data_IF_340016582384
#
_entry.id   IF_340016582384
#
_cell.length_a   1.000
_cell.length_b   1.000
_cell.length_c   1.000
_cell.angle_alpha   90.00
_cell.angle_beta   90.00
_cell.angle_gamma   90.00
#
_symmetry.space_group_name_H-M   'P 1'
#
loop_
_entity.id
_entity.type
_entity.pdbx_description
1 polymer ?
#
# COMPACT_ATOMS: atom_id res chain seq x y z
N UNK A 1 -35.18 -11.43 -51.18
CA UNK A 1 -34.08 -10.60 -50.71
C UNK A 1 -34.36 -10.42 -49.20
N UNK A 2 -35.19 -9.65 -48.80
CA UNK A 2 -35.66 -9.16 -47.55
C UNK A 2 -35.11 -9.93 -46.44
N UNK A 3 -35.39 -11.47 -46.55
CA UNK A 3 -34.89 -12.49 -45.30
C UNK A 3 -33.46 -12.55 -45.42
N UNK A 4 -32.88 -12.52 -46.56
CA UNK A 4 -31.26 -12.83 -46.37
C UNK A 4 -30.86 -11.48 -45.65
N UNK A 5 -31.30 -10.70 -45.91
CA UNK A 5 -31.10 -9.31 -45.47
C UNK A 5 -31.10 -8.83 -43.56
N UNK A 6 -32.09 -9.33 -43.17
CA UNK A 6 -32.79 -9.80 -42.17
C UNK A 6 -31.41 -10.50 -41.26
N UNK A 7 -31.05 -12.10 -41.75
CA UNK A 7 -29.82 -12.89 -41.03
C UNK A 7 -29.21 -12.41 -40.96
N UNK A 8 -28.37 -11.25 -42.02
CA UNK A 8 -27.35 -10.97 -41.91
C UNK A 8 -27.21 -9.77 -40.80
N UNK A 9 -28.11 -8.88 -40.51
CA UNK A 9 -28.03 -8.34 -39.70
C UNK A 9 -28.28 -8.78 -38.02
N UNK A 10 -29.13 -9.72 -37.86
CA UNK A 10 -28.99 -10.49 -36.70
C UNK A 10 -27.78 -11.33 -36.63
N UNK A 11 -26.89 -11.80 -37.44
CA UNK A 11 -25.57 -12.34 -37.22
C UNK A 11 -25.00 -11.52 -37.03
N UNK A 12 -24.89 -9.89 -37.34
CA UNK A 12 -23.69 -8.78 -37.06
C UNK A 12 -23.51 -8.17 -35.74
N UNK A 13 -25.52 -8.28 -35.35
CA UNK A 13 -25.82 -7.77 -33.75
C UNK A 13 -25.01 -8.87 -32.84
N UNK A 14 -25.17 -10.38 -33.17
CA UNK A 14 -24.82 -11.11 -32.44
C UNK A 14 -23.20 -11.46 -32.45
N UNK A 15 -22.67 -10.69 -33.24
CA UNK A 15 -21.13 -11.13 -33.13
C UNK A 15 -20.35 -9.60 -32.44
N UNK A 16 -21.35 -8.48 -32.77
CA UNK A 16 -21.09 -7.18 -31.90
C UNK A 16 -21.32 -7.51 -30.65
N UNK A 17 -21.72 -8.36 -30.12
CA UNK A 17 -22.82 -8.25 -28.85
C UNK A 17 -21.23 -9.23 -27.94
N UNK A 18 -20.93 -10.48 -28.86
CA UNK A 18 -20.05 -11.18 -28.33
C UNK A 18 -18.54 -10.42 -28.03
N UNK A 19 -18.22 -9.47 -28.67
CA UNK A 19 -16.81 -8.75 -28.98
C UNK A 19 -16.58 -7.96 -27.42
N UNK A 20 -17.88 -7.45 -26.36
CA UNK A 20 -18.01 -6.64 -25.39
C UNK A 20 -17.84 -7.31 -24.03
N UNK A 21 -17.67 -9.22 -24.01
CA UNK A 21 -17.68 -9.71 -23.02
C UNK A 21 -15.94 -10.28 -23.10
N UNK A 22 -15.18 -9.13 -23.10
CA UNK A 22 -13.71 -9.45 -22.08
C UNK A 22 -13.93 -9.09 -20.97
N UNK A 23 -14.28 -10.03 -20.02
CA UNK A 23 -14.06 -9.91 -18.49
C UNK A 23 -12.98 -9.33 -17.85
N UNK A 24 -12.60 -8.24 -17.76
CA UNK A 24 -11.40 -7.19 -17.42
C UNK A 24 -10.92 -7.98 -16.56
N UNK A 25 -9.83 -9.12 -16.76
CA UNK A 25 -9.05 -9.31 -16.00
C UNK A 25 -8.80 -8.80 -14.95
N UNK A 26 -9.50 -9.10 -13.96
CA UNK A 26 -9.01 -8.02 -12.47
C UNK A 26 -7.57 -8.27 -11.95
N UNK A 27 -6.62 -7.54 -12.38
CA UNK A 27 -5.34 -7.42 -11.92
C UNK A 27 -5.23 -7.56 -10.29
N UNK A 28 -4.56 -8.62 -10.16
CA UNK A 28 -4.22 -8.52 -8.76
C UNK A 28 -3.12 -7.77 -8.41
N UNK A 29 -3.22 -7.10 -7.23
CA UNK A 29 -2.35 -5.90 -6.67
C UNK A 29 -1.46 -6.58 -5.68
N UNK A 30 -0.07 -6.57 -6.49
CA UNK A 30 0.56 -7.06 -5.46
C UNK A 30 1.24 -6.31 -4.48
N UNK A 31 1.09 -7.03 -3.26
CA UNK A 31 1.08 -5.87 -1.76
C UNK A 31 2.04 -6.85 -0.79
N UNK A 32 3.45 -5.74 -0.59
CA UNK A 32 4.53 -5.57 1.03
C UNK A 32 3.59 -5.45 1.77
N UNK A 33 3.69 -6.04 2.84
CA UNK A 33 3.34 -5.61 4.46
C UNK A 33 4.42 -5.78 4.87
N UNK A 34 4.94 -4.75 5.67
CA UNK A 34 6.09 -4.17 6.12
C UNK A 34 5.50 -4.44 7.58
N UNK A 35 5.84 -5.19 8.30
CA UNK A 35 5.83 -5.08 9.79
C UNK A 35 6.76 -5.14 11.12
N UNK A 36 6.58 -5.35 11.82
CA UNK A 36 7.51 -5.75 13.39
C UNK A 36 7.52 -4.27 14.27
N UNK A 37 8.58 -4.76 15.34
CA UNK A 37 8.69 -3.57 16.24
C UNK A 37 7.52 -2.27 17.01
N UNK A 38 6.32 -2.59 16.63
CA UNK A 38 5.42 -2.26 18.04
C UNK A 38 4.73 -2.79 19.25
N UNK A 39 5.49 -2.09 20.23
CA UNK A 39 5.82 -2.18 21.64
C UNK A 39 4.48 -1.92 21.83
N UNK A 40 3.87 -1.45 21.77
CA UNK A 40 2.17 -1.43 22.37
C UNK A 40 0.88 -2.01 21.83
N UNK A 41 1.23 -2.44 20.88
CA UNK A 41 0.04 -3.69 20.01
C UNK A 41 0.09 -4.85 19.40
N UNK A 42 -0.60 -5.73 19.85
CA UNK A 42 -0.21 -7.05 18.76
C UNK A 42 -0.41 -6.77 17.45
N UNK A 43 0.85 -6.63 17.00
CA UNK A 43 1.12 -6.34 15.60
C UNK A 43 0.80 -7.45 14.63
N UNK A 44 1.77 -8.78 15.45
CA UNK A 44 1.33 -10.22 14.69
C UNK A 44 -0.30 -10.80 13.54
N UNK A 45 -0.76 -10.62 15.13
CA UNK A 45 -2.51 -10.74 14.52
C UNK A 45 -2.66 -9.83 14.11
N UNK A 46 -2.60 -8.48 14.13
CA UNK A 46 -3.16 -7.53 13.40
C UNK A 46 -2.72 -7.92 11.60
N UNK A 47 -1.32 -8.05 11.60
CA UNK A 47 -0.86 -8.25 10.39
C UNK A 47 -1.64 -8.98 9.94
N UNK A 48 -1.71 -11.13 10.38
CA UNK A 48 -1.96 -11.67 9.64
C UNK A 48 -3.78 -11.39 9.44
N UNK A 49 -5.12 -10.93 10.04
CA UNK A 49 -5.80 -10.59 10.12
C UNK A 49 -6.19 -9.69 8.58
N UNK A 50 -4.83 -8.72 8.52
CA UNK A 50 -5.09 -7.88 7.25
C UNK A 50 -4.67 -8.38 6.26
N UNK A 51 -4.15 -9.65 6.02
CA UNK A 51 -3.49 -10.24 5.14
C UNK A 51 -4.48 -11.28 4.99
N UNK A 52 -5.44 -11.53 5.85
CA UNK A 52 -6.59 -12.37 5.71
C UNK A 52 -7.88 -11.83 5.11
N UNK A 53 -8.15 -10.22 5.46
CA UNK A 53 -8.72 -9.72 4.76
C UNK A 53 -8.44 -9.11 3.21
N UNK A 54 -7.18 -9.15 3.19
CA UNK A 54 -7.34 -8.46 1.67
C UNK A 54 -7.40 -9.37 0.63
N UNK A 55 -6.23 -10.63 0.91
CA UNK A 55 -6.76 -11.68 0.04
C UNK A 55 -7.80 -12.22 -0.40
N UNK A 56 -8.47 -12.21 1.14
CA UNK A 56 -10.04 -12.77 0.73
C UNK A 56 -11.46 -12.36 0.21
N UNK A 57 -10.13 -10.78 -0.12
CA UNK A 57 -11.33 -9.75 -1.64
C UNK A 57 -11.34 -9.85 -2.53
N UNK A 58 -9.98 -10.95 -3.10
CA UNK A 58 -9.70 -11.64 -4.55
C UNK A 58 -8.81 -10.41 -4.75
N UNK A 59 -8.99 -9.27 -4.71
CA UNK A 59 -8.23 -8.37 -5.27
C UNK A 59 -6.60 -8.23 -4.78
N UNK A 60 -5.76 -8.28 -4.14
CA UNK A 60 -4.51 -8.55 -3.37
C UNK A 60 -4.00 -9.99 -3.26
N UNK A 61 -3.07 -9.69 -3.38
CA UNK A 61 -1.65 -11.20 -3.20
C UNK A 61 -0.78 -10.19 -2.12
N UNK A 62 -0.70 -10.75 -0.29
CA UNK A 62 0.15 -10.19 0.11
C UNK A 62 1.31 -11.02 0.65
N UNK A 63 2.61 -10.37 0.39
CA UNK A 63 4.04 -10.81 1.16
C UNK A 63 4.18 -10.17 1.96
N UNK A 64 4.98 -10.86 3.78
CA UNK A 64 5.35 -9.89 4.57
C UNK A 64 6.70 -9.65 4.32
N UNK A 65 7.22 -8.59 5.17
CA UNK A 65 8.91 -7.99 4.99
C UNK A 65 8.74 -7.51 6.66
N UNK A 66 9.63 -8.58 6.90
CA UNK A 66 9.50 -8.60 8.64
C UNK A 66 10.73 -7.52 8.63
N UNK A 67 10.69 -6.77 9.65
CA UNK A 67 12.11 -5.92 10.36
C UNK A 67 12.04 -6.83 11.30
N UNK A 68 13.68 -6.67 11.28
CA UNK A 68 14.01 -6.97 12.75
C UNK A 68 13.47 -6.68 14.07
N UNK A 69 13.51 -7.61 15.58
CA UNK A 69 13.17 -7.58 16.74
C UNK A 69 13.35 -6.84 16.92
N UNK A 70 12.98 -5.82 18.36
CA UNK A 70 13.80 -5.06 19.07
C UNK A 70 14.78 -5.14 19.56
N UNK A 71 15.64 -4.28 19.30
CA UNK A 71 17.38 -4.42 19.14
C UNK A 71 17.76 -4.86 18.76
N UNK A 72 17.48 -5.44 17.56
CA UNK A 72 18.30 -6.56 16.23
C UNK A 72 18.84 -4.88 15.41
N UNK A 73 19.61 -5.28 14.11
CA UNK A 73 20.31 -4.86 13.19
C UNK A 73 19.50 -4.54 12.35
N UNK A 74 18.65 -2.75 12.23
CA UNK A 74 18.28 -2.44 11.34
C UNK A 74 18.51 -2.82 10.04
N UNK A 75 19.70 -2.69 9.51
CA UNK A 75 20.54 -2.32 8.35
C UNK A 75 20.37 -3.99 7.24
N UNK A 76 20.07 -4.85 8.47
CA UNK A 76 19.42 -6.23 7.81
C UNK A 76 18.27 -6.39 7.05
N UNK A 77 17.34 -5.29 7.50
CA UNK A 77 16.29 -4.93 6.69
C UNK A 77 16.12 -4.43 5.25
N UNK A 78 16.24 -5.36 4.14
CA UNK A 78 16.51 -4.62 2.82
C UNK A 78 15.31 -5.28 1.92
N UNK A 79 14.51 -4.11 1.84
CA UNK A 79 12.89 -4.62 1.19
C UNK A 79 13.24 -4.26 -0.24
N UNK A 80 12.89 -5.32 -1.33
CA UNK A 80 12.43 -4.36 -2.38
C UNK A 80 11.45 -4.00 -2.89
N UNK A 81 11.09 -2.79 -2.93
CA UNK A 81 9.56 -1.95 -2.80
C UNK A 81 9.58 -2.16 -4.33
N UNK A 82 10.27 -2.16 -5.45
CA UNK A 82 9.49 -2.24 -6.83
C UNK A 82 8.54 -3.30 -7.48
N UNK A 83 9.03 -4.51 -6.48
CA UNK A 83 8.02 -5.86 -7.36
C UNK A 83 6.56 -5.19 -6.78
N UNK A 84 6.19 -4.50 -6.04
CA UNK A 84 4.76 -4.29 -5.43
C UNK A 84 4.30 -3.20 -6.14
N UNK A 85 2.74 -3.20 -6.17
CA UNK A 85 2.10 -2.15 -6.32
C UNK A 85 1.38 -1.79 -5.38
N UNK A 86 1.74 -1.99 -4.09
CA UNK A 86 1.29 -1.35 -2.91
C UNK A 86 2.00 -1.75 -1.78
N UNK A 87 2.39 -0.79 -1.04
CA UNK A 87 3.61 -1.02 0.45
C UNK A 87 2.20 -0.84 1.41
N UNK A 88 2.09 -1.35 2.25
CA UNK A 88 0.97 -1.06 3.91
C UNK A 88 2.26 -1.61 5.20
N UNK A 89 2.18 -0.32 5.63
CA UNK A 89 3.21 0.12 6.85
C UNK A 89 2.58 -0.25 8.24
N UNK A 90 2.29 -1.15 9.06
CA UNK A 90 2.47 -1.73 10.24
C UNK A 90 3.35 -2.16 11.10
N UNK A 91 4.24 -0.64 11.34
CA UNK A 91 5.55 -0.69 11.95
C UNK A 91 5.92 -0.02 13.02
N UNK A 92 6.61 0.04 14.41
CA UNK A 92 6.65 0.76 15.06
C UNK A 92 7.93 1.40 15.88
N UNK A 93 9.05 0.85 15.03
CA UNK A 93 9.94 0.66 15.61
C UNK A 93 11.26 1.94 15.16
N UNK A 94 12.53 1.15 14.76
CA UNK A 94 13.79 2.24 14.62
C UNK A 94 13.81 2.88 13.32
N UNK A 95 14.11 3.89 12.65
CA UNK A 95 14.51 4.24 11.51
C UNK A 95 15.21 3.91 10.49
N UNK A 96 14.56 3.38 9.11
CA UNK A 96 15.14 2.75 8.20
C UNK A 96 16.60 3.51 8.07
N UNK A 97 17.45 2.37 7.36
CA UNK A 97 19.13 3.02 6.85
C UNK A 97 18.58 3.66 5.63
N UNK A 98 19.31 4.76 5.72
CA UNK A 98 19.45 5.73 4.68
C UNK A 98 18.96 5.10 3.23
N UNK A 99 19.81 4.10 2.67
CA UNK A 99 19.35 3.19 1.61
C UNK A 99 18.32 2.61 1.44
N UNK A 100 17.45 1.90 2.12
CA UNK A 100 16.21 2.13 2.51
C UNK A 100 14.69 3.20 1.97
N UNK A 101 15.35 4.23 2.51
CA UNK A 101 14.69 5.91 2.75
C UNK A 101 14.97 5.98 1.13
N UNK A 102 15.51 6.20 0.63
CA UNK A 102 15.64 6.52 -0.24
C UNK A 102 15.12 5.79 -1.49
N UNK A 103 15.02 4.23 -1.45
CA UNK A 103 14.01 3.35 -1.97
C UNK A 103 12.87 3.69 -2.09
N UNK A 104 12.49 3.79 -1.04
CA UNK A 104 10.86 3.90 -0.51
C UNK A 104 10.63 5.60 -1.11
N UNK A 105 11.89 6.35 -0.73
CA UNK A 105 11.20 7.42 -1.57
C UNK A 105 10.73 7.36 -3.05
N UNK A 106 11.80 6.67 -4.04
CA UNK A 106 11.71 6.35 -5.01
C UNK A 106 10.37 5.85 -5.59
N UNK A 107 10.25 4.91 -4.73
CA UNK A 107 8.73 4.10 -4.86
C UNK A 107 7.69 4.82 -4.77
N UNK A 108 7.58 5.82 -4.15
CA UNK A 108 6.54 6.67 -4.33
C UNK A 108 6.59 7.43 -5.63
N UNK A 109 7.61 8.32 -5.62
CA UNK A 109 7.79 9.18 -6.39
C UNK A 109 7.33 8.22 -7.76
N UNK A 110 7.41 6.94 -8.15
CA UNK A 110 7.25 6.31 -9.14
C UNK A 110 5.98 6.10 -9.05
N UNK A 111 4.36 6.33 -8.40
CA UNK A 111 3.33 6.39 -8.44
C UNK A 111 3.21 5.00 -7.83
N UNK A 112 4.18 4.15 -7.00
CA UNK A 112 3.98 3.43 -6.00
C UNK A 112 2.86 3.78 -4.67
N UNK A 113 1.97 2.78 -4.49
CA UNK A 113 1.04 2.97 -3.51
C UNK A 113 1.55 2.83 -2.15
N UNK A 114 0.89 3.65 -1.22
CA UNK A 114 1.24 3.76 0.49
C UNK A 114 0.03 3.77 1.15
N UNK A 115 -0.31 2.44 2.04
CA UNK A 115 -1.08 2.68 3.47
C UNK A 115 0.15 2.50 4.74
N UNK A 116 -0.77 3.20 5.26
CA UNK A 116 0.10 3.29 6.85
C UNK A 116 -0.66 3.05 7.62
N UNK A 117 -0.72 2.22 8.39
CA UNK A 117 -1.95 2.04 10.19
C UNK A 117 -1.61 2.25 11.28
N UNK A 118 -2.56 3.53 11.79
CA UNK A 118 -2.27 3.47 13.28
C UNK A 118 -0.78 3.82 13.99
N UNK A 119 0.00 3.30 14.69
CA UNK A 119 1.15 3.64 15.09
C UNK A 119 2.23 3.72 13.85
N UNK A 120 2.32 3.85 13.19
CA UNK A 120 3.01 3.64 12.02
C UNK A 120 3.36 5.22 11.53
N UNK A 121 2.58 5.81 12.07
CA UNK A 121 2.85 7.36 12.19
C UNK A 121 3.67 8.00 13.01
N UNK A 122 3.81 7.33 14.11
CA UNK A 122 4.93 7.71 15.07
C UNK A 122 6.31 7.89 14.52
N UNK A 123 6.97 6.25 14.32
CA UNK A 123 8.12 6.16 14.06
C UNK A 123 8.61 7.28 12.97
N UNK A 124 10.17 6.62 13.02
CA UNK A 124 10.88 7.41 12.16
C UNK A 124 11.10 9.13 12.05
N UNK A 125 10.99 9.79 13.37
CA UNK A 125 10.64 11.33 13.30
C UNK A 125 11.87 12.14 12.84
N UNK A 126 12.83 11.85 12.40
CA UNK A 126 14.11 12.23 11.78
C UNK A 126 13.93 12.04 10.37
N UNK A 127 13.15 11.41 9.79
CA UNK A 127 13.04 11.43 8.35
C UNK A 127 11.27 11.78 7.67
N UNK A 128 12.06 13.44 7.49
CA UNK A 128 11.34 14.73 7.07
C UNK A 128 9.90 13.83 5.75
N UNK A 129 11.28 13.61 4.26
CA UNK A 129 10.40 12.52 3.67
C UNK A 129 9.49 11.91 3.58
N UNK A 130 9.25 10.86 4.72
CA UNK A 130 8.49 10.17 5.44
C UNK A 130 6.94 10.94 5.83
N UNK A 131 7.16 11.92 6.72
CA UNK A 131 6.26 12.34 7.52
C UNK A 131 5.51 13.39 5.95
N UNK A 132 6.03 13.41 4.78
CA UNK A 132 5.14 14.39 3.81
C UNK A 132 4.59 13.60 3.01
N UNK A 133 5.23 12.51 2.73
CA UNK A 133 4.60 10.84 1.83
C UNK A 133 3.16 10.60 2.65
N UNK A 134 3.46 10.38 4.35
CA UNK A 134 2.29 9.91 4.88
C UNK A 134 1.07 10.91 5.06
N UNK A 135 1.77 12.33 4.67
CA UNK A 135 0.41 13.73 5.57
C UNK A 135 0.79 13.96 6.85
N UNK A 136 0.27 12.99 8.12
CA UNK A 136 1.20 13.33 9.06
C UNK A 136 1.49 12.65 10.22
N UNK A 137 2.79 12.87 10.99
CA UNK A 137 3.30 11.89 11.64
C UNK A 137 2.87 12.58 12.64
N UNK A 138 3.02 11.75 13.92
CA UNK A 138 2.44 11.70 15.01
C UNK A 138 3.24 11.31 16.36
N UNK A 139 4.38 12.39 16.68
CA UNK A 139 5.21 12.00 18.23
C UNK A 139 5.12 12.93 19.01
N UNK A 140 5.46 12.71 20.88
CA UNK A 140 5.67 13.58 21.64
C UNK A 140 6.12 14.53 21.10
N UNK A 141 5.88 16.24 21.67
CA UNK A 141 6.92 17.35 21.31
C UNK A 141 6.82 18.02 19.51
N UNK A 142 5.91 17.18 19.01
CA UNK A 142 5.50 17.61 17.94
C UNK A 142 5.35 18.91 17.74
N UNK A 143 5.37 19.82 16.69
CA UNK A 143 5.05 21.23 16.70
C UNK A 143 5.16 21.34 14.78
N UNK A 144 4.31 22.57 14.75
CA UNK A 144 3.78 23.24 13.53
C UNK A 144 4.88 22.98 12.52
N UNK A 145 5.80 23.40 12.96
CA UNK A 145 7.89 23.20 12.09
C UNK A 145 8.48 21.86 11.62
N UNK A 146 7.35 20.86 12.01
CA UNK A 146 7.68 19.10 11.96
C UNK A 146 6.76 18.75 10.70
N UNK A 147 5.98 19.86 9.65
CA UNK A 147 5.33 19.36 8.77
C UNK A 147 4.03 19.35 8.77
N UNK A 148 3.64 18.41 7.58
CA UNK A 148 1.70 18.62 7.94
C UNK A 148 0.87 18.48 8.88
N UNK A 149 0.23 20.06 9.15
CA UNK A 149 -1.24 19.15 10.26
C UNK A 149 -2.06 19.38 9.70
N UNK A 150 -3.05 18.21 10.44
CA UNK A 150 -4.81 18.77 10.36
C UNK A 150 -5.18 19.91 11.14
N UNK A 151 -5.68 20.65 11.08
CA UNK A 151 -6.68 21.96 12.03
C UNK A 151 -8.15 21.54 11.75
N UNK A 152 -8.44 21.10 12.96
CA UNK A 152 -9.83 21.20 12.86
C UNK A 152 -10.24 22.79 13.11
N UNK A 153 -10.80 23.56 11.71
CA UNK A 153 -11.00 25.00 11.96
C UNK A 153 -12.63 24.91 12.98
N UNK A 154 -12.88 25.09 13.56
CA UNK A 154 -13.80 25.88 14.23
C UNK A 154 -15.12 26.35 13.24
N UNK A 155 -16.44 25.28 13.57
CA UNK A 155 -17.71 25.05 13.41
C UNK A 155 -18.55 24.77 14.02
#
# INVERSE_FOLDING_TARGET
MRTRLTLILVLLIYIGIATHTHAQQKKIIKTMMIAGQDGSHYWQGACEAMKQILENSGMFKVDFAFTPDFGGDIATFKPDFHQYDLIVINYGGATWTESVRKKFEKYVADGGGVVVIHSSVVPMTDWKEYNEIIGMGAWDGRHEKDGPYLYRKDG
#
